data_IF_027059810810
#
_entry.id   IF_027059810810
#
_cell.length_a   1.000
_cell.length_b   1.000
_cell.length_c   1.000
_cell.angle_alpha   90.00
_cell.angle_beta   90.00
_cell.angle_gamma   90.00
#
_symmetry.space_group_name_H-M   'P 1'
#
loop_
_entity.id
_entity.type
_entity.pdbx_description
1 polymer ?
#
# COMPACT_ATOMS: atom_id res chain seq x y z
N UNK A 1 20.53 -6.50 -13.75
CA UNK A 1 19.64 -7.72 -13.64
C UNK A 1 18.51 -6.43 -13.48
N UNK A 2 17.30 -6.63 -14.41
CA UNK A 2 16.35 -5.68 -14.56
C UNK A 2 15.12 -6.28 -13.83
N UNK A 3 15.39 -5.34 -12.36
CA UNK A 3 14.61 -5.92 -11.51
C UNK A 3 12.96 -5.61 -11.77
N UNK A 4 12.41 -6.76 -12.46
CA UNK A 4 10.36 -6.29 -13.01
C UNK A 4 9.72 -7.18 -11.89
N UNK A 5 10.15 -7.23 -10.65
CA UNK A 5 9.15 -7.00 -9.23
C UNK A 5 7.52 -6.38 -9.91
N UNK A 6 6.75 -7.18 -9.92
CA UNK A 6 5.47 -6.19 -9.91
C UNK A 6 4.92 -4.80 -9.11
N UNK A 7 5.52 -5.18 -7.85
CA UNK A 7 5.14 -4.34 -6.30
C UNK A 7 6.36 -4.12 -6.32
N UNK A 8 7.27 -2.67 -6.13
CA UNK A 8 8.02 -1.87 -5.64
C UNK A 8 8.15 -1.05 -5.00
N UNK A 9 8.96 -0.53 -3.94
CA UNK A 9 8.87 0.88 -3.37
C UNK A 9 10.54 0.70 -3.27
N UNK A 10 11.03 2.42 -3.46
CA UNK A 10 12.06 2.62 -3.50
C UNK A 10 11.95 3.57 -2.00
N UNK A 11 13.58 3.43 -0.84
CA UNK A 11 13.16 4.12 0.00
C UNK A 11 15.22 5.05 -0.41
N UNK A 12 14.76 6.84 0.19
CA UNK A 12 15.77 7.22 0.56
C UNK A 12 16.25 7.04 1.25
N UNK A 13 17.66 7.52 1.67
CA UNK A 13 18.94 7.03 2.69
C UNK A 13 18.14 7.11 3.86
N UNK A 14 17.21 8.00 4.73
CA UNK A 14 17.08 8.38 5.61
C UNK A 14 16.17 7.12 5.89
N UNK A 15 15.45 6.79 5.27
CA UNK A 15 14.51 5.50 5.58
C UNK A 15 14.94 4.10 6.05
N UNK A 16 15.81 3.78 5.72
CA UNK A 16 16.87 2.44 5.71
C UNK A 16 16.73 2.24 7.17
N UNK A 17 16.79 2.64 8.16
CA UNK A 17 16.64 2.68 9.54
C UNK A 17 15.24 1.90 9.72
N UNK A 18 13.87 2.04 9.48
CA UNK A 18 13.11 1.53 9.09
C UNK A 18 12.86 0.50 8.95
N UNK A 19 13.69 -0.51 7.64
CA UNK A 19 13.25 -1.72 7.18
C UNK A 19 14.43 -2.32 8.48
N UNK A 20 15.75 -2.16 8.41
CA UNK A 20 16.45 -3.26 9.51
C UNK A 20 15.86 -3.58 10.39
N UNK A 21 16.12 -5.01 10.39
CA UNK A 21 15.60 -6.14 11.34
C UNK A 21 16.59 -5.70 12.63
N UNK A 22 17.90 -5.31 12.75
CA UNK A 22 18.53 -5.64 14.09
C UNK A 22 18.18 -4.16 15.15
N UNK A 23 17.33 -2.70 14.50
CA UNK A 23 17.66 -1.71 14.98
C UNK A 23 15.63 -1.62 15.42
N UNK A 24 14.88 -2.38 14.81
CA UNK A 24 13.91 -2.98 15.33
C UNK A 24 12.60 -2.83 13.89
N UNK A 25 13.23 -1.89 13.06
CA UNK A 25 12.53 -2.04 11.83
C UNK A 25 11.11 -2.88 11.46
N UNK A 26 10.36 -2.53 11.76
CA UNK A 26 9.32 -3.65 11.61
C UNK A 26 8.67 -3.37 9.98
N UNK A 27 8.92 -2.44 9.19
CA UNK A 27 7.96 -2.03 7.48
C UNK A 27 7.92 -3.02 7.13
N UNK A 28 9.17 -4.23 6.71
CA UNK A 28 9.32 -4.94 5.85
C UNK A 28 7.29 -6.22 6.12
N UNK A 29 7.51 -6.38 7.42
CA UNK A 29 6.33 -7.05 8.38
C UNK A 29 5.44 -6.58 7.79
N UNK A 30 5.01 -5.24 8.52
CA UNK A 30 4.02 -4.25 8.38
C UNK A 30 3.42 -4.71 7.21
N UNK A 31 4.48 -3.83 5.69
CA UNK A 31 3.80 -4.16 4.69
C UNK A 31 3.55 -5.65 4.09
N UNK A 32 4.33 -6.41 4.39
CA UNK A 32 3.82 -8.22 4.48
C UNK A 32 2.71 -8.76 5.01
N UNK A 33 2.08 -8.28 6.34
CA UNK A 33 0.87 -7.79 6.70
C UNK A 33 -0.32 -7.29 6.23
N UNK A 34 -0.09 -6.19 5.64
CA UNK A 34 -0.92 -5.58 4.64
C UNK A 34 -1.39 -6.32 3.26
N UNK A 35 -0.42 -7.06 2.98
CA UNK A 35 0.01 -7.52 1.46
C UNK A 35 -1.08 -8.56 1.59
N UNK A 36 -1.19 -9.31 3.06
CA UNK A 36 -1.95 -10.84 2.98
C UNK A 36 -3.16 -10.39 3.37
N UNK A 37 -3.34 -9.64 3.89
CA UNK A 37 -4.83 -9.23 4.31
C UNK A 37 -5.44 -8.73 3.34
N UNK A 38 -5.11 -7.94 2.34
CA UNK A 38 -5.74 -7.54 0.99
C UNK A 38 -5.81 -8.59 -0.27
N UNK A 39 -4.71 -9.49 -0.15
CA UNK A 39 -5.07 -10.78 -0.80
C UNK A 39 -6.24 -11.50 -0.22
N UNK A 40 -6.42 -11.39 1.07
CA UNK A 40 -7.73 -12.35 1.70
C UNK A 40 -8.75 -11.93 1.50
N UNK A 41 -9.12 -9.90 1.04
CA UNK A 41 -10.40 -9.63 1.10
C UNK A 41 -10.44 -9.65 -0.22
N UNK A 42 -9.22 -9.53 -1.25
CA UNK A 42 -9.82 -9.77 -2.78
C UNK A 42 -9.92 -11.09 -3.36
N UNK A 43 -9.50 -12.08 -2.66
CA UNK A 43 -9.68 -13.82 -2.96
C UNK A 43 -8.60 -13.56 -3.40
N UNK A 44 -7.66 -12.97 -4.11
CA UNK A 44 -6.72 -13.32 -4.83
C UNK A 44 -5.35 -13.32 -4.48
N UNK A 45 -4.13 -13.66 -4.35
CA UNK A 45 -2.65 -13.53 -4.02
C UNK A 45 -1.98 -12.37 -4.87
N UNK A 46 -1.84 -11.07 -3.89
CA UNK A 46 -1.11 -10.13 -4.28
C UNK A 46 0.43 -10.45 -4.76
N UNK A 47 1.37 -10.53 -5.37
CA UNK A 47 2.64 -10.18 -5.71
C UNK A 47 3.48 -9.91 -4.48
N UNK A 48 4.35 -10.38 -4.21
CA UNK A 48 5.33 -9.66 -2.76
C UNK A 48 5.94 -8.81 -3.64
N UNK A 49 5.64 -7.59 -2.32
CA UNK A 49 6.42 -6.19 -2.38
C UNK A 49 7.84 -5.93 -2.14
N UNK A 50 9.17 -5.89 -3.08
CA UNK A 50 10.59 -5.29 -3.01
C UNK A 50 10.67 -4.23 -2.40
N UNK A 51 11.40 -4.02 -1.70
CA UNK A 51 11.92 -2.57 -0.95
C UNK A 51 13.22 -2.87 -1.36
N UNK A 52 13.98 -1.67 -1.49
CA UNK A 52 15.13 -1.13 -1.79
C UNK A 52 15.53 0.12 -1.51
N UNK A 53 16.93 0.57 -1.17
CA UNK A 53 17.09 1.86 -1.32
C UNK A 53 17.62 2.41 -2.90
N UNK A 54 17.34 3.55 -2.75
CA UNK A 54 17.59 4.43 -4.08
C UNK A 54 18.23 5.69 -3.82
N UNK A 55 19.51 6.13 -3.73
CA UNK A 55 20.41 6.78 -3.69
C UNK A 55 20.08 8.22 -4.10
N UNK A 56 18.74 8.42 -5.87
CA UNK A 56 18.52 9.66 -6.11
C UNK A 56 17.87 9.85 -5.42
N UNK A 57 16.71 9.41 -4.64
CA UNK A 57 15.74 9.98 -3.67
C UNK A 57 16.13 10.82 -2.70
N UNK A 58 15.43 11.86 -2.28
CA UNK A 58 15.61 12.65 -1.38
C UNK A 58 16.14 11.67 -0.23
N UNK A 59 16.32 12.24 1.18
CA UNK A 59 16.52 11.19 2.36
C UNK A 59 15.37 10.86 3.00
N UNK A 60 14.49 11.41 2.93
CA UNK A 60 13.41 11.22 3.68
C UNK A 60 12.37 10.77 2.94
N UNK A 61 12.53 10.46 0.95
CA UNK A 61 11.67 9.82 0.38
C UNK A 61 11.68 8.65 -0.16
N UNK A 62 10.06 8.69 -0.02
CA UNK A 62 10.06 6.76 -0.61
C UNK A 62 9.20 7.05 -1.72
N UNK A 63 8.83 5.84 -2.82
CA UNK A 63 8.37 6.15 -3.91
C UNK A 63 7.84 4.60 -4.20
N UNK A 64 6.95 4.50 -4.96
CA UNK A 64 5.81 2.91 -4.87
C UNK A 64 5.67 2.98 -6.38
N UNK A 65 5.67 1.46 -6.68
CA UNK A 65 5.87 1.12 -8.01
C UNK A 65 5.02 0.07 -8.50
N UNK A 66 4.60 0.40 -9.22
CA UNK A 66 3.69 -1.10 -9.93
C UNK A 66 4.55 -1.19 -11.25
N UNK A 67 4.81 -2.43 -11.37
CA UNK A 67 5.80 -2.77 -12.48
C UNK A 67 6.76 -1.50 -12.76
N UNK A 68 7.04 -0.69 -13.77
CA UNK A 68 7.98 0.06 -14.00
C UNK A 68 6.79 1.60 -13.87
N UNK A 69 6.01 1.60 -13.49
CA UNK A 69 5.15 2.67 -13.90
C UNK A 69 5.37 3.29 -12.20
N UNK A 70 5.94 4.66 -11.77
CA UNK A 70 5.63 5.28 -10.59
C UNK A 70 4.58 5.66 -10.39
N UNK A 71 3.90 5.27 -9.13
CA UNK A 71 2.50 5.49 -8.65
C UNK A 71 1.68 6.06 -7.58
N UNK A 72 2.72 6.71 -6.95
CA UNK A 72 2.72 7.15 -5.87
C UNK A 72 4.35 7.62 -4.83
N UNK A 73 4.73 8.61 -4.34
CA UNK A 73 5.63 9.43 -4.06
C UNK A 73 5.39 10.00 -2.70
N UNK A 74 6.47 10.39 -1.75
CA UNK A 74 5.92 10.84 -0.55
C UNK A 74 7.26 11.34 0.54
N UNK A 75 7.08 11.75 1.45
CA UNK A 75 8.17 11.93 2.14
C UNK A 75 7.54 11.32 3.63
N UNK A 76 8.59 11.01 4.54
CA UNK A 76 8.39 10.56 5.94
C UNK A 76 9.33 10.78 6.79
N UNK A 77 9.28 11.48 8.11
CA UNK A 77 10.08 11.78 8.79
C UNK A 77 10.06 10.73 10.00
N UNK A 78 11.31 9.81 9.86
CA UNK A 78 11.29 8.47 11.15
C UNK A 78 11.50 9.18 12.17
N UNK A 79 12.43 10.25 12.37
CA UNK A 79 12.01 11.51 13.85
C UNK A 79 11.53 11.87 14.23
N UNK A 80 9.85 11.92 13.39
CA UNK A 80 8.90 12.72 13.47
C UNK A 80 7.60 11.43 14.09
N UNK A 81 6.20 12.49 14.41
CA UNK A 81 5.27 12.23 14.09
C UNK A 81 4.20 13.02 13.66
N UNK A 82 3.27 11.97 12.89
CA UNK A 82 2.19 12.56 11.69
C UNK A 82 1.07 13.55 12.82
N UNK A 83 0.61 14.58 13.15
CA UNK A 83 -0.03 15.06 13.65
C UNK A 83 -1.32 15.45 12.72
N UNK A 84 -2.52 14.67 12.70
CA UNK A 84 -3.52 14.96 11.87
C UNK A 84 -4.70 15.47 12.91
N UNK A 85 -5.31 16.73 12.26
CA UNK A 85 -6.08 17.39 12.35
C UNK A 85 -7.49 16.64 13.24
N UNK A 86 -8.17 16.61 14.12
CA UNK A 86 -9.59 15.91 14.69
C UNK A 86 -10.68 17.02 14.96
N UNK A 87 -11.69 17.17 14.53
CA UNK A 87 -12.83 17.57 14.99
C UNK A 87 -12.60 18.55 15.86
N UNK A 88 -11.96 18.53 17.19
CA UNK A 88 -11.99 19.76 18.13
C UNK A 88 -10.53 20.44 17.86
N UNK A 89 -10.01 20.45 16.69
CA UNK A 89 -8.94 20.77 16.43
C UNK A 89 -8.70 22.11 16.20
N UNK A 90 -8.70 23.22 17.34
CA UNK A 90 -8.71 24.85 16.77
C UNK A 90 -6.85 25.24 16.57
N UNK A 91 -6.33 24.68 17.07
CA UNK A 91 -4.59 25.37 17.10
C UNK A 91 -3.74 24.44 15.99
N UNK A 92 -3.20 25.75 15.75
CA UNK A 92 -2.08 25.15 14.89
C UNK A 92 -0.66 24.92 15.31
N UNK A 93 -0.30 23.39 15.12
CA UNK A 93 0.99 23.35 15.54
C UNK A 93 2.01 23.38 14.85
N UNK A 94 3.24 23.48 15.55
CA UNK A 94 4.39 23.94 15.07
C UNK A 94 5.47 22.83 14.95
N UNK A 95 5.47 22.58 13.27
CA UNK A 95 6.25 21.25 12.50
C UNK A 95 6.47 21.50 10.83
N UNK A 96 6.31 20.69 10.09
CA UNK A 96 5.96 20.89 8.69
C UNK A 96 4.80 20.13 8.51
N UNK A 97 4.26 21.40 7.77
CA UNK A 97 2.83 21.30 7.23
C UNK A 97 3.08 20.51 6.01
N UNK A 98 2.30 19.73 6.26
CA UNK A 98 1.74 18.75 4.91
C UNK A 98 0.60 18.09 3.91
N UNK A 99 0.35 17.05 3.34
CA UNK A 99 -0.71 16.68 3.13
C UNK A 99 -0.35 14.88 2.95
N UNK A 100 -1.48 14.53 4.08
CA UNK A 100 -1.65 13.00 4.46
C UNK A 100 -1.64 12.45 2.80
N UNK A 101 -0.67 11.31 2.33
CA UNK A 101 -0.65 10.43 1.29
C UNK A 101 -1.61 10.28 0.80
N UNK A 102 -2.54 9.32 1.60
CA UNK A 102 -3.45 8.29 1.43
C UNK A 102 -5.05 9.45 1.58
N UNK A 103 -5.17 10.32 2.08
CA UNK A 103 -6.58 10.85 1.89
C UNK A 103 -6.75 12.29 1.57
N UNK A 104 -5.50 12.98 1.77
CA UNK A 104 -4.85 14.27 1.25
C UNK A 104 -5.50 15.30 2.29
N UNK A 105 -5.43 14.90 3.92
CA UNK A 105 -5.95 15.61 4.89
C UNK A 105 -5.05 16.62 5.23
N UNK A 106 -4.85 17.62 5.29
CA UNK A 106 -3.72 19.05 6.01
C UNK A 106 -3.29 18.33 7.28
N UNK A 107 -1.95 18.13 7.85
CA UNK A 107 -1.33 17.16 8.80
C UNK A 107 -0.01 18.42 8.88
N UNK A 108 0.22 17.80 9.78
CA UNK A 108 1.87 18.73 10.53
C UNK A 108 2.86 17.56 11.06
N UNK A 109 4.04 17.42 10.58
CA UNK A 109 5.03 16.51 11.20
C UNK A 109 5.58 17.06 12.28
N UNK A 110 5.30 16.61 13.54
CA UNK A 110 5.65 17.27 14.60
C UNK A 110 6.94 16.52 15.66
N UNK A 111 7.93 16.90 16.27
CA UNK A 111 8.74 16.34 17.04
C UNK A 111 7.96 15.12 17.83
N UNK A 112 8.91 14.58 18.02
CA UNK A 112 8.07 13.19 19.19
C UNK A 112 7.95 13.46 20.47
N UNK A 113 8.40 14.60 21.07
CA UNK A 113 8.26 15.14 22.53
C UNK A 113 7.05 15.83 22.34
N UNK A 114 6.26 16.78 21.53
CA UNK A 114 5.12 17.20 21.06
C UNK A 114 4.28 16.29 21.07
N UNK A 115 3.65 15.04 21.21
CA UNK A 115 2.74 14.30 20.99
C UNK A 115 1.68 14.35 22.01
N UNK A 116 1.67 14.44 23.10
CA UNK A 116 1.10 14.63 24.63
C UNK A 116 0.33 16.22 23.71
N UNK A 117 1.01 16.93 23.52
CA UNK A 117 0.62 18.38 23.74
C UNK A 117 -0.46 18.39 22.58
N UNK A 118 -0.33 17.47 21.32
CA UNK A 118 -0.76 17.77 20.29
C UNK A 118 -1.62 16.61 20.25
N UNK A 119 -2.33 15.58 20.92
CA UNK A 119 -3.19 14.98 21.47
C UNK A 119 -4.37 15.66 22.20
N UNK A 120 -3.39 16.44 23.53
CA UNK A 120 -4.29 17.28 24.60
C UNK A 120 -5.31 18.39 23.55
N UNK A 121 -4.96 18.61 21.99
CA UNK A 121 -5.50 19.99 21.59
C UNK A 121 -6.68 19.12 20.57
N UNK A 122 -6.41 17.75 20.52
CA UNK A 122 -7.50 17.06 19.49
C UNK A 122 -7.01 16.38 18.53
N UNK A 123 -5.64 16.50 17.83
CA UNK A 123 -5.30 15.79 17.28
C UNK A 123 -5.12 14.30 17.03
N UNK A 124 -4.91 13.53 16.17
CA UNK A 124 -4.87 11.72 15.93
C UNK A 124 -3.08 11.91 15.71
N UNK A 125 -2.16 11.74 16.46
CA UNK A 125 -0.96 11.27 16.69
C UNK A 125 -0.56 10.03 15.57
N UNK A 126 0.06 10.21 14.94
CA UNK A 126 0.39 8.37 13.59
C UNK A 126 1.89 8.47 13.51
N UNK A 127 2.27 7.22 13.28
CA UNK A 127 3.97 7.01 13.93
C UNK A 127 4.38 6.56 12.08
N UNK A 128 5.39 7.22 11.42
CA UNK A 128 6.34 7.32 10.20
C UNK A 128 5.76 5.82 9.57
N UNK A 129 5.64 4.93 10.34
CA UNK A 129 5.74 3.67 9.50
C UNK A 129 4.18 3.16 9.17
N UNK A 130 3.42 3.68 10.03
CA UNK A 130 1.70 3.86 9.68
C UNK A 130 1.22 4.58 8.86
N UNK A 131 2.13 5.88 8.77
CA UNK A 131 1.77 6.59 7.32
C UNK A 131 2.34 5.64 5.68
N UNK A 132 3.54 5.59 5.63
CA UNK A 132 4.14 4.62 4.95
C UNK A 132 3.30 3.31 4.62
N UNK A 133 2.88 2.46 5.49
CA UNK A 133 2.49 1.23 5.27
C UNK A 133 0.96 1.47 4.63
N UNK A 134 0.09 2.85 5.51
CA UNK A 134 -1.08 2.92 4.82
C UNK A 134 -1.67 3.61 3.59
N UNK A 135 -0.34 4.47 3.28
CA UNK A 135 -0.22 4.67 1.49
C UNK A 135 -0.17 3.49 0.45
N UNK A 136 0.97 2.46 1.19
CA UNK A 136 1.36 1.63 0.32
C UNK A 136 0.02 0.23 0.25
N UNK A 137 -0.92 0.47 1.41
CA UNK A 137 -1.75 -0.34 1.20
C UNK A 137 -3.13 0.17 0.51
N UNK A 138 -3.33 1.59 0.27
CA UNK A 138 -4.10 2.04 -0.54
C UNK A 138 -3.36 2.14 -2.14
N UNK A 139 -2.32 2.30 -2.13
CA UNK A 139 -1.58 2.17 -3.66
C UNK A 139 -2.10 0.60 -4.00
N UNK A 140 -1.69 -0.51 -3.35
CA UNK A 140 -1.92 -1.97 -3.91
C UNK A 140 -3.19 -2.57 -4.05
N UNK A 141 -4.26 -1.66 -3.06
CA UNK A 141 -5.70 -1.70 -3.51
C UNK A 141 -6.14 -1.13 -4.73
N UNK A 142 -5.69 0.40 -4.71
CA UNK A 142 -6.10 0.85 -5.99
C UNK A 142 -5.46 0.09 -7.22
N UNK A 143 -4.48 -0.27 -7.63
CA UNK A 143 -3.63 -0.80 -8.56
C UNK A 143 -4.14 -2.78 -8.33
N UNK A 144 -5.05 -3.03 -7.60
CA UNK A 144 -5.09 -4.67 -7.45
C UNK A 144 -5.51 -5.33 -9.18
N UNK A 145 -6.38 -4.53 -9.76
CA UNK A 145 -6.86 -4.68 -11.13
C UNK A 145 -5.73 -5.36 -12.42
N UNK A 146 -4.49 -3.96 -12.12
CA UNK A 146 -3.34 -4.96 -12.71
C UNK A 146 -2.22 -5.95 -12.26
N UNK A 147 -2.58 -5.86 -10.55
CA UNK A 147 -1.81 -7.27 -10.29
C UNK A 147 -2.72 -8.35 -10.61
N UNK A 148 -3.79 -8.62 -10.95
CA UNK A 148 -4.39 -9.63 -11.07
C UNK A 148 -3.60 -10.16 -12.43
N UNK A 149 -2.96 -11.67 -12.59
CA UNK A 149 -2.65 -12.33 -13.46
C UNK A 149 -3.99 -13.57 -13.97
N UNK A 150 -3.46 -14.14 -14.87
CA UNK A 150 -4.33 -15.24 -15.78
C UNK A 150 -3.87 -16.65 -14.31
N UNK A 151 -3.18 -16.91 -14.05
CA UNK A 151 -2.66 -17.79 -13.09
C UNK A 151 -3.30 -17.48 -12.24
N UNK A 152 -4.31 -16.34 -11.27
CA UNK A 152 -4.60 -15.99 -9.80
C UNK A 152 -6.38 -16.18 -10.27
N UNK A 153 -7.01 -16.13 -11.44
CA UNK A 153 -8.01 -16.16 -12.11
C UNK A 153 -8.04 -17.63 -11.85
N UNK A 154 -7.22 -18.45 -12.88
CA UNK A 154 -7.34 -19.85 -12.87
C UNK A 154 -7.30 -20.35 -11.29
N UNK A 155 -6.71 -20.25 -10.50
CA UNK A 155 -6.67 -20.64 -9.06
C UNK A 155 -7.85 -20.22 -8.02
N UNK A 156 -8.71 -18.86 -8.77
CA UNK A 156 -10.02 -18.91 -8.20
C UNK A 156 -11.08 -19.73 -8.84
N UNK A 157 -10.72 -20.04 -9.72
CA UNK A 157 -11.98 -20.75 -10.55
C UNK A 157 -11.94 -22.35 -10.07
N UNK A 158 -10.34 -22.84 -9.71
CA UNK A 158 -10.54 -24.22 -9.21
C UNK A 158 -10.86 -24.04 -7.48
N UNK A 159 -10.80 -23.11 -6.98
CA UNK A 159 -11.42 -23.16 -5.65
C UNK A 159 -12.53 -23.08 -6.00
N UNK A 160 -13.45 -22.14 -7.04
CA UNK A 160 -14.31 -22.35 -7.42
C UNK A 160 -15.57 -23.70 -7.69
N UNK A 161 -14.63 -24.29 -8.01
CA UNK A 161 -15.03 -25.89 -9.16
C UNK A 161 -15.16 -26.42 -7.56
N UNK A 162 -14.60 -26.45 -6.40
CA UNK A 162 -14.85 -27.32 -5.59
C UNK A 162 -16.74 -27.24 -4.95
N UNK A 163 -16.99 -25.74 -4.98
CA UNK A 163 -18.37 -25.89 -4.55
C UNK A 163 -19.65 -25.54 -5.98
N UNK A 164 -19.06 -25.37 -6.93
CA UNK A 164 -19.49 -25.58 -8.01
C UNK A 164 -19.45 -25.87 -9.67
N UNK A 165 -18.64 -27.41 -9.38
CA UNK A 165 -17.96 -27.72 -10.73
C UNK A 165 -18.69 -27.53 -11.59
N UNK A 166 -19.76 -28.22 -11.99
CA UNK A 166 -20.81 -27.96 -13.43
C UNK A 166 -20.55 -26.66 -14.29
N UNK A 167 -20.89 -25.83 -12.75
CA UNK A 167 -20.80 -24.05 -13.61
C UNK A 167 -19.42 -23.09 -14.22
N UNK A 168 -17.93 -24.23 -13.39
CA UNK A 168 -16.90 -23.85 -13.88
C UNK A 168 -16.70 -24.51 -15.13
N UNK A 169 -17.38 -25.87 -15.44
CA UNK A 169 -16.84 -26.26 -16.63
C UNK A 169 -17.90 -26.19 -17.75
N UNK A 170 -19.12 -25.12 -17.57
CA UNK A 170 -19.87 -25.19 -18.54
C UNK A 170 -19.28 -23.49 -19.10
N UNK A 171 -18.86 -22.71 -17.72
CA UNK A 171 -18.71 -21.10 -18.76
C UNK A 171 -17.38 -21.08 -19.20
N UNK A 172 -16.18 -21.94 -18.71
CA UNK A 172 -15.17 -21.56 -18.78
C UNK A 172 -13.97 -23.05 -18.96
N UNK A 173 -13.38 -23.20 -20.35
CA UNK A 173 -13.19 -22.34 -21.86
C UNK A 173 -14.64 -22.26 -22.58
N UNK A 174 -15.36 -22.92 -22.45
CA UNK A 174 -16.31 -23.16 -23.24
C UNK A 174 -17.01 -22.24 -23.70
N UNK A 175 -17.64 -20.85 -22.96
CA UNK A 175 -18.10 -19.79 -23.43
C UNK A 175 -17.66 -18.84 -23.33
N UNK A 176 -16.71 -18.68 -22.10
CA UNK A 176 -15.54 -17.84 -22.29
C UNK A 176 -14.37 -17.95 -22.37
N UNK A 177 -13.43 -17.86 -23.17
CA UNK A 177 -12.18 -18.43 -22.54
C UNK A 177 -11.68 -17.65 -21.23
N UNK A 178 -10.38 -18.12 -20.90
CA UNK A 178 -9.75 -18.08 -19.37
C UNK A 178 -9.16 -16.03 -19.47
N UNK A 179 -8.51 -15.78 -20.35
CA UNK A 179 -7.89 -14.72 -20.97
C UNK A 179 -8.91 -13.74 -21.00
N UNK A 180 -10.00 -13.80 -21.12
CA UNK A 180 -11.32 -12.65 -21.68
C UNK A 180 -12.10 -12.72 -20.63
N UNK A 181 -12.26 -13.74 -19.59
CA UNK A 181 -12.73 -13.77 -18.23
C UNK A 181 -11.82 -12.68 -17.17
N UNK A 182 -10.37 -13.20 -17.38
CA UNK A 182 -9.07 -12.28 -16.71
C UNK A 182 -9.73 -10.90 -16.85
N UNK A 183 -9.71 -10.43 -18.13
CA UNK A 183 -10.04 -8.99 -18.68
C UNK A 183 -11.30 -7.96 -17.94
N UNK A 184 -12.03 -9.12 -18.13
CA UNK A 184 -13.39 -8.62 -17.33
C UNK A 184 -13.43 -8.49 -15.81
N UNK A 185 -12.55 -9.52 -15.29
CA UNK A 185 -12.37 -9.30 -13.79
C UNK A 185 -11.36 -8.15 -13.13
N UNK A 186 -10.29 -7.98 -14.56
CA UNK A 186 -9.50 -6.73 -13.88
C UNK A 186 -10.07 -5.34 -14.30
N UNK A 187 -10.96 -5.16 -15.30
CA UNK A 187 -11.71 -4.03 -15.65
C UNK A 187 -13.02 -3.87 -14.16
N UNK A 188 -13.37 -5.21 -13.49
CA UNK A 188 -14.12 -5.00 -12.69
C UNK A 188 -13.56 -4.27 -11.15
N UNK A 189 -12.47 -4.73 -10.98
CA UNK A 189 -11.45 -4.35 -9.61
C UNK A 189 -10.97 -3.02 -9.97
N UNK A 190 -10.43 -2.74 -11.90
CA UNK A 190 -9.91 -1.13 -11.54
C UNK A 190 -11.35 -0.40 -11.65
N UNK A 191 -12.51 -0.60 -11.49
CA UNK A 191 -13.49 0.18 -11.06
C UNK A 191 -14.34 0.14 -9.77
N UNK A 192 -14.07 -0.90 -9.18
CA UNK A 192 -14.68 -0.66 -7.94
C UNK A 192 -13.21 -0.17 -6.86
N UNK A 193 -12.24 0.00 -7.29
CA UNK A 193 -11.06 0.65 -6.40
C UNK A 193 -11.06 1.76 -6.75
N UNK A 194 -11.67 2.75 -8.06
CA UNK A 194 -11.93 4.05 -7.89
C UNK A 194 -12.34 4.65 -7.13
#
# INVERSE_FOLDING_TARGET
MTDNSPVSIQLGYGLIEMVDEQTGGPLVNRITGVRKQISRNLGFVIPAVRVRDDMSLGANQYRLRIGQTIVGEDEVYPDRKLAIPGEQSDLKLSGIDVKEPTFGIDATWIEAHKQTEAESQGYVVVEPETVLTTHVSQIITKYAGELLGQDDVQALLDNLSNSAPSLVQSVVPKLIPLHSLTGILRELWLNECR
#
